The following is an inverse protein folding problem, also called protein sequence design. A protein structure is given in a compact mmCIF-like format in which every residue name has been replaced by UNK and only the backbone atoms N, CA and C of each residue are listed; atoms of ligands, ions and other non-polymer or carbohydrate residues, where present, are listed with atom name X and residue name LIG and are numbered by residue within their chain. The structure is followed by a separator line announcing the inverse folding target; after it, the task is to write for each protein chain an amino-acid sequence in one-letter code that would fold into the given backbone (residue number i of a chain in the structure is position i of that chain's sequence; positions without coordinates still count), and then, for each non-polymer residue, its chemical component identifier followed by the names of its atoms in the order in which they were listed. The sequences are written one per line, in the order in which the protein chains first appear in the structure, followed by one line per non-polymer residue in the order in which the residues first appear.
data_IF_960323234164
#
_entry.id   IF_960323234164
#
_cell.length_a   1.000
_cell.length_b   1.000
_cell.length_c   1.000
_cell.angle_alpha   90.00
_cell.angle_beta   90.00
_cell.angle_gamma   90.00
#
_symmetry.space_group_name_H-M   'P 1'
#
loop_
_entity.id
_entity.type
_entity.pdbx_description
1 polymer ?
#
# COMPACT_ATOMS: atom_id res chain seq x y z
N UNK A 1 30.07 -59.70 17.38
CA UNK A 1 30.46 -58.55 16.12
C UNK A 1 28.96 -57.79 16.36
N UNK A 2 28.81 -56.92 16.78
CA UNK A 2 27.31 -56.17 17.39
C UNK A 2 27.40 -54.66 16.17
N UNK A 3 26.46 -54.71 15.00
CA UNK A 3 26.56 -53.82 13.80
C UNK A 3 25.31 -52.98 15.11
N UNK A 4 25.83 -51.82 15.45
CA UNK A 4 24.73 -50.79 15.95
C UNK A 4 24.28 -49.83 14.32
N UNK A 5 23.35 -49.93 14.08
CA UNK A 5 22.60 -49.30 13.00
C UNK A 5 22.48 -47.34 13.53
N UNK A 6 23.33 -46.58 13.50
CA UNK A 6 23.29 -45.24 13.33
C UNK A 6 22.00 -44.87 12.82
N UNK A 7 21.00 -44.95 13.54
CA UNK A 7 19.33 -43.90 12.80
C UNK A 7 20.24 -42.45 12.48
N UNK A 8 19.87 -42.46 11.17
CA UNK A 8 20.24 -40.70 10.91
C UNK A 8 18.75 -40.04 11.05
N UNK A 9 18.27 -39.60 12.39
CA UNK A 9 17.41 -38.71 12.45
C UNK A 9 17.58 -37.25 11.16
N UNK A 10 16.96 -37.33 10.35
CA UNK A 10 16.66 -35.84 9.66
C UNK A 10 15.95 -35.12 10.39
N UNK A 11 16.69 -33.89 10.87
CA UNK A 11 16.24 -32.56 11.96
C UNK A 11 15.63 -32.34 10.38
N UNK A 12 14.27 -31.74 10.40
CA UNK A 12 13.86 -31.44 10.04
C UNK A 12 14.00 -29.78 10.43
N UNK A 13 14.74 -29.16 9.30
CA UNK A 13 14.81 -27.04 9.79
C UNK A 13 13.74 -27.03 10.01
N UNK A 14 13.51 -26.46 10.61
CA UNK A 14 12.23 -25.07 10.92
C UNK A 14 12.48 -24.27 9.87
N UNK A 15 11.13 -23.76 9.46
CA UNK A 15 11.32 -22.98 8.12
C UNK A 15 11.45 -21.33 9.27
N UNK A 16 11.89 -20.81 8.67
CA UNK A 16 12.48 -19.07 9.09
C UNK A 16 10.51 -18.26 9.16
N UNK A 17 10.64 -17.25 9.77
CA UNK A 17 9.41 -16.18 9.95
C UNK A 17 9.19 -15.79 8.14
N UNK A 18 10.69 -15.57 8.02
CA UNK A 18 10.18 -15.06 6.43
C UNK A 18 10.18 -16.43 5.21
N UNK A 19 10.70 -17.47 5.35
CA UNK A 19 10.21 -18.79 4.35
C UNK A 19 8.83 -18.81 4.73
N UNK A 20 8.38 -18.89 5.92
CA UNK A 20 6.98 -19.04 5.97
C UNK A 20 5.92 -17.95 5.51
N UNK A 21 6.71 -16.63 5.21
CA UNK A 21 5.48 -15.46 5.39
C UNK A 21 5.92 -15.74 3.22
N UNK A 22 7.26 -15.73 2.73
CA UNK A 22 7.10 -16.31 1.44
C UNK A 22 5.92 -17.26 1.05
N UNK A 23 6.14 -18.44 1.46
CA UNK A 23 5.20 -19.57 1.23
C UNK A 23 3.35 -18.94 1.35
N UNK A 24 3.76 -18.41 2.27
CA UNK A 24 2.06 -18.10 2.49
C UNK A 24 1.59 -16.99 1.90
N UNK A 25 2.17 -16.23 1.26
CA UNK A 25 1.86 -15.33 0.33
C UNK A 25 1.82 -15.08 -1.04
N UNK A 26 3.13 -16.13 -1.34
CA UNK A 26 3.21 -17.04 -2.88
C UNK A 26 1.77 -17.32 -3.17
N UNK A 27 0.93 -17.86 -2.15
CA UNK A 27 -0.31 -18.71 -2.58
C UNK A 27 -1.26 -17.44 -2.82
N UNK A 28 -1.03 -15.94 -2.56
CA UNK A 28 -2.20 -14.96 -2.74
C UNK A 28 -2.03 -14.66 -4.29
N UNK A 29 -0.51 -14.63 -4.95
CA UNK A 29 -0.55 -13.50 -6.36
C UNK A 29 -1.60 -13.69 -7.22
N UNK A 30 -1.82 -13.07 -7.65
CA UNK A 30 -3.12 -12.25 -8.56
C UNK A 30 -4.32 -12.30 -7.38
N UNK A 31 -4.45 -12.28 -6.35
CA UNK A 31 -5.46 -12.20 -5.51
C UNK A 31 -5.58 -10.86 -4.81
N UNK A 32 -6.63 -10.38 -4.39
CA UNK A 32 -6.81 -9.40 -3.76
C UNK A 32 -6.72 -9.88 -2.21
N UNK A 33 -6.05 -9.11 -1.91
CA UNK A 33 -5.40 -8.77 -0.46
C UNK A 33 -6.66 -8.01 0.39
N UNK A 34 -7.10 -7.26 -0.10
CA UNK A 34 -8.04 -6.76 0.61
C UNK A 34 -9.07 -5.38 0.62
N UNK A 35 -9.61 -4.74 0.92
CA UNK A 35 -10.16 -3.29 0.43
C UNK A 35 -10.26 -2.50 1.66
N UNK A 36 -9.79 -1.52 1.89
CA UNK A 36 -9.80 -0.48 2.81
C UNK A 36 -11.46 0.00 2.95
N UNK A 37 -11.48 0.30 4.53
CA UNK A 37 -12.76 1.25 4.62
C UNK A 37 -12.67 2.84 4.05
N UNK A 38 -13.59 3.19 3.75
CA UNK A 38 -13.83 4.44 3.04
C UNK A 38 -13.02 5.71 4.20
N UNK A 39 -12.92 6.50 3.50
CA UNK A 39 -11.78 7.75 3.98
C UNK A 39 -12.46 8.77 3.69
N UNK A 40 -12.64 9.57 4.18
CA UNK A 40 -12.81 11.12 3.88
C UNK A 40 -11.85 12.16 3.67
N UNK A 41 -11.56 12.79 2.75
CA UNK A 41 -11.15 13.95 2.09
C UNK A 41 -11.65 14.94 2.13
N UNK A 42 -11.47 15.60 3.56
CA UNK A 42 -12.10 17.07 3.65
C UNK A 42 -11.06 17.85 3.45
N UNK A 43 -11.53 19.43 3.69
CA UNK A 43 -10.79 20.86 3.27
C UNK A 43 -9.63 20.86 4.25
N UNK A 44 -9.96 20.69 5.57
CA UNK A 44 -8.91 20.64 6.79
C UNK A 44 -7.80 19.82 6.58
N UNK A 45 -7.87 18.87 5.87
CA UNK A 45 -6.87 17.78 5.56
C UNK A 45 -6.33 18.20 4.09
N UNK A 46 -7.01 18.54 2.97
CA UNK A 46 -6.19 19.28 2.10
C UNK A 46 -5.39 20.75 2.72
N UNK A 47 -5.68 21.39 3.14
CA UNK A 47 -5.18 22.28 3.79
C UNK A 47 -3.81 22.58 4.65
N UNK A 48 -3.75 21.23 5.32
CA UNK A 48 -2.64 20.83 6.02
C UNK A 48 -1.71 20.06 5.23
N UNK A 49 -2.16 19.43 4.16
CA UNK A 49 -1.08 18.74 3.28
C UNK A 49 -0.65 19.91 2.41
N UNK A 50 -1.27 21.02 1.87
CA UNK A 50 -0.88 22.31 1.69
C UNK A 50 0.28 22.97 2.09
N UNK A 51 0.15 23.35 3.15
CA UNK A 51 0.69 23.91 3.89
C UNK A 51 2.03 22.67 4.55
N UNK A 52 1.92 21.37 4.89
CA UNK A 52 3.45 20.81 5.37
C UNK A 52 4.00 20.63 3.74
N UNK A 53 3.52 20.50 2.69
CA UNK A 53 4.35 20.40 1.15
C UNK A 53 4.74 21.86 0.73
N UNK A 54 4.10 22.99 1.08
CA UNK A 54 4.20 24.39 0.80
C UNK A 54 4.08 24.62 -0.68
N UNK A 55 2.83 23.40 -1.20
CA UNK A 55 2.33 23.46 -2.10
C UNK A 55 0.97 24.39 -1.81
N UNK A 56 0.71 25.67 -2.02
CA UNK A 56 -0.89 26.02 -1.57
C UNK A 56 -1.49 26.59 -2.85
N UNK A 57 -1.40 26.00 -3.95
CA UNK A 57 -2.47 26.32 -5.31
C UNK A 57 -3.71 26.57 -4.68
N UNK A 58 -4.10 27.50 -5.68
CA UNK A 58 -5.81 27.64 -5.26
C UNK A 58 -6.59 27.14 -5.77
N UNK A 59 -6.20 26.40 -6.51
CA UNK A 59 -7.21 24.82 -6.63
C UNK A 59 -7.73 23.82 -5.52
N UNK A 60 -6.57 23.83 -4.53
CA UNK A 60 -6.74 22.99 -3.83
C UNK A 60 -7.28 23.91 -2.02
N UNK A 61 -6.36 25.24 -2.26
CA UNK A 61 -6.89 25.58 -0.80
C UNK A 61 -7.89 26.75 -1.21
N UNK A 62 -8.82 27.38 -2.35
CA UNK A 62 -9.76 28.78 -2.21
C UNK A 62 -10.98 28.22 -3.20
N UNK A 63 -11.68 27.65 -2.67
CA UNK A 63 -13.02 27.20 -3.21
C UNK A 63 -14.19 27.63 -4.26
N UNK A 64 -14.01 29.57 -3.91
CA UNK A 64 -14.35 30.46 -5.24
C UNK A 64 -14.05 29.87 -6.43
N UNK A 65 -12.29 30.10 -5.90
CA UNK A 65 -11.51 30.74 -7.02
C UNK A 65 -11.51 28.68 -8.16
N UNK A 66 -11.62 28.12 -7.08
CA UNK A 66 -11.85 26.14 -7.90
C UNK A 66 -13.43 25.97 -8.94
N UNK A 67 -14.50 26.80 -8.39
CA UNK A 67 -15.16 26.61 -9.15
C UNK A 67 -15.51 27.18 -9.86
N UNK A 68 -14.75 28.73 -10.05
CA UNK A 68 -14.95 29.89 -11.22
C UNK A 68 -13.55 29.53 -12.52
N UNK A 69 -12.82 28.85 -11.83
CA UNK A 69 -11.69 28.95 -13.20
C UNK A 69 -11.46 27.83 -13.29
N UNK A 70 -11.93 26.56 -13.44
CA UNK A 70 -11.65 24.81 -12.82
C UNK A 70 -12.82 24.19 -13.26
N UNK A 71 -12.98 23.12 -13.83
CA UNK A 71 -13.98 22.09 -14.47
C UNK A 71 -14.83 21.89 -12.91
N UNK A 72 -14.27 22.10 -11.98
CA UNK A 72 -14.47 21.10 -10.75
C UNK A 72 -15.42 22.07 -10.02
N UNK A 73 -16.46 21.22 -9.15
CA UNK A 73 -17.39 21.63 -8.10
C UNK A 73 -17.14 22.46 -6.88
N UNK A 74 -15.82 22.31 -6.70
CA UNK A 74 -14.92 22.72 -5.86
C UNK A 74 -13.26 22.51 -5.99
N UNK A 75 -12.73 22.67 -4.53
CA UNK A 75 -11.25 22.35 -4.36
C UNK A 75 -10.80 20.93 -5.39
N UNK A 76 -10.13 20.77 -4.67
CA UNK A 76 -9.14 19.40 -5.34
C UNK A 76 -8.50 19.17 -4.28
N UNK A 77 -7.87 17.44 -3.87
CA UNK A 77 -6.87 17.21 -3.14
C UNK A 77 -5.39 17.21 -4.00
N UNK A 78 -4.82 17.14 -3.43
CA UNK A 78 -3.09 17.25 -4.35
C UNK A 78 -3.25 15.39 -4.91
N UNK A 79 -2.97 15.30 -6.08
CA UNK A 79 -2.49 13.83 -6.47
C UNK A 79 -1.63 13.43 -5.74
N UNK A 80 -0.19 13.82 -4.19
CA UNK A 80 0.38 12.98 -3.78
C UNK A 80 -0.43 13.01 -2.86
N UNK A 81 -1.48 13.51 -2.22
CA UNK A 81 -1.88 13.37 -0.84
C UNK A 81 -3.05 12.29 -1.07
N UNK A 82 -3.56 12.06 -2.12
CA UNK A 82 -4.54 10.80 -2.36
C UNK A 82 -3.42 10.08 -2.53
N UNK A 83 -2.31 9.83 -3.30
CA UNK A 83 -1.03 8.81 -3.21
C UNK A 83 -0.71 8.48 -1.53
N UNK A 84 -0.51 9.88 -0.47
CA UNK A 84 -0.23 9.39 0.73
C UNK A 84 -0.97 8.18 1.84
N UNK A 85 -1.96 8.49 0.92
CA UNK A 85 -3.36 7.98 1.51
C UNK A 85 -3.19 6.54 2.03
N UNK A 86 -2.47 5.84 0.97
CA UNK A 86 -2.11 4.08 0.86
C UNK A 86 -1.37 3.54 1.84
N UNK A 87 -1.04 4.44 2.27
CA UNK A 87 0.06 3.46 3.91
C UNK A 87 -1.03 3.41 4.75
N UNK A 88 -1.93 4.43 4.81
CA UNK A 88 -2.75 4.37 5.87
C UNK A 88 -3.79 3.50 5.65
N UNK A 89 -4.09 3.03 4.35
CA UNK A 89 -5.36 2.60 3.77
C UNK A 89 -5.00 0.67 3.76
N UNK A 90 -3.34 0.60 3.69
CA UNK A 90 -2.85 -0.52 3.52
C UNK A 90 -3.20 -1.25 5.36
N UNK A 91 -2.44 -0.60 6.40
CA UNK A 91 -2.59 -0.85 7.29
C UNK A 91 -3.73 -1.05 7.57
N UNK A 92 -5.14 -0.54 7.18
CA UNK A 92 -6.59 -0.76 7.87
C UNK A 92 -6.88 -2.12 7.34
N UNK A 93 -6.26 -2.76 6.01
CA UNK A 93 -6.70 -3.50 5.30
C UNK A 93 -5.62 -5.22 5.52
N UNK A 94 -4.23 -5.02 5.74
CA UNK A 94 -3.55 -6.06 5.50
C UNK A 94 -2.95 -6.20 6.80
N UNK A 95 -2.77 -7.29 7.42
CA UNK A 95 -2.53 -7.40 8.55
C UNK A 95 -0.52 -7.63 8.21
N UNK A 96 -0.19 -7.17 9.15
CA UNK A 96 1.74 -7.74 9.34
C UNK A 96 1.68 -8.97 9.26
N UNK A 97 2.95 -9.28 8.25
CA UNK A 97 3.35 -10.42 8.37
C UNK A 97 4.05 -11.33 9.73
N UNK A 98 4.13 -12.19 10.15
CA UNK A 98 4.30 -13.13 11.24
C UNK A 98 5.71 -12.65 11.26
N UNK A 99 6.29 -12.21 12.30
CA UNK A 99 8.02 -11.78 11.97
C UNK A 99 8.66 -10.87 11.77
N UNK A 100 7.53 -9.91 11.31
CA UNK A 100 7.96 -8.67 10.25
C UNK A 100 8.17 -7.34 11.20
N UNK A 101 9.34 -6.96 11.16
CA UNK A 101 9.30 -5.99 12.00
C UNK A 101 9.13 -4.39 11.49
N UNK A 102 9.03 -3.86 10.21
CA UNK A 102 8.74 -3.16 9.50
C UNK A 102 8.37 -3.57 7.50
N UNK A 103 7.76 -2.04 7.31
CA UNK A 103 7.62 -2.44 6.36
C UNK A 103 8.24 -1.00 5.61
N UNK A 104 9.53 -0.96 4.14
CA UNK A 104 9.62 0.21 3.78
C UNK A 104 8.81 0.24 2.00
N UNK A 105 8.84 1.90 2.27
CA UNK A 105 8.13 2.15 1.03
C UNK A 105 9.72 1.96 -0.40
N UNK A 106 9.17 0.82 -0.95
CA UNK A 106 10.85 0.64 -1.99
C UNK A 106 10.16 1.96 -3.33
N UNK A 107 9.56 2.51 -3.87
CA UNK A 107 8.60 3.02 -5.15
C UNK A 107 7.30 2.48 -5.64
N UNK A 108 7.16 3.24 -6.64
CA UNK A 108 5.72 2.70 -7.68
C UNK A 108 6.37 2.33 -8.94
N UNK A 109 5.57 1.41 -9.63
CA UNK A 109 5.91 1.21 -11.32
C UNK A 109 4.06 1.61 -11.76
N UNK A 110 4.23 2.59 -12.88
CA UNK A 110 3.08 2.81 -13.61
C UNK A 110 2.23 3.81 -13.02
N UNK A 111 2.43 4.95 -12.27
CA UNK A 111 1.41 5.86 -11.31
C UNK A 111 0.97 6.46 -12.39
N UNK A 112 -0.19 6.24 -11.63
CA UNK A 112 -1.56 7.53 -13.19
C UNK A 112 -2.44 8.07 -11.76
N UNK A 113 -2.83 9.29 -11.82
CA UNK A 113 -3.58 10.27 -11.54
C UNK A 113 -4.48 10.13 -12.57
N UNK A 114 -5.96 9.28 -12.27
CA UNK A 114 -7.22 9.19 -13.16
C UNK A 114 -8.35 10.46 -13.11
N UNK A 115 -8.56 10.60 -11.63
CA UNK A 115 -9.63 11.37 -11.56
C UNK A 115 -8.89 12.18 -10.49
N UNK A 116 -9.58 13.53 -10.26
CA UNK A 116 -8.91 14.49 -9.27
C UNK A 116 -10.18 14.06 -8.23
N UNK A 117 -9.54 14.03 -6.93
CA UNK A 117 -10.73 13.94 -5.87
C UNK A 117 -10.90 14.88 -5.34
N UNK A 118 -12.68 15.60 -5.39
CA UNK A 118 -12.85 16.82 -4.78
C UNK A 118 -12.89 17.05 -3.05
N UNK A 119 -12.62 17.68 -2.51
CA UNK A 119 -12.77 17.91 -1.32
C UNK A 119 -14.39 17.84 -0.82
N UNK A 120 -14.71 17.08 0.49
CA UNK A 120 -16.24 16.22 0.60
C UNK A 120 -15.66 14.97 0.10
N UNK A 121 -15.14 14.43 -0.78
CA UNK A 121 -15.00 13.01 -1.49
C UNK A 121 -14.71 11.91 -0.50
N UNK A 122 -15.34 10.45 -0.27
CA UNK A 122 -14.34 9.59 0.37
C UNK A 122 -13.93 8.51 -0.63
N UNK A 123 -12.70 7.95 -0.68
CA UNK A 123 -12.00 7.16 -1.04
C UNK A 123 -11.53 6.09 -0.86
N UNK A 124 -11.26 4.64 -0.94
CA UNK A 124 -10.88 3.80 -0.51
C UNK A 124 -9.65 2.72 -1.22
N UNK A 125 -8.78 2.25 -0.52
CA UNK A 125 -7.94 1.23 -1.52
C UNK A 125 -8.06 0.16 -1.37
N UNK A 126 -8.13 -0.50 -3.03
CA UNK A 126 -7.85 -1.75 -3.29
C UNK A 126 -6.68 -2.22 -3.55
N UNK A 127 -5.84 -3.97 -2.89
CA UNK A 127 -4.55 -4.46 -2.86
C UNK A 127 -4.82 -5.68 -3.63
N UNK A 128 -4.00 -5.78 -4.37
CA UNK A 128 -4.05 -7.36 -5.60
C UNK A 128 -2.48 -7.09 -4.79
N UNK A 129 -2.25 -8.56 -4.43
CA UNK A 129 -0.73 -9.19 -4.65
C UNK A 129 -0.11 -9.40 -6.08
N UNK A 130 0.67 -8.44 -6.61
CA UNK A 130 1.14 -8.84 -7.96
C UNK A 130 2.77 -9.49 -8.36
N UNK A 131 3.41 -9.46 -7.55
CA UNK A 131 4.49 -10.18 -7.54
C UNK A 131 5.41 -9.99 -5.65
N UNK A 132 6.24 -11.18 -5.92
CA UNK A 132 6.66 -11.31 -4.63
C UNK A 132 8.46 -12.01 -5.20
N UNK A 133 9.08 -11.32 -3.97
CA UNK A 133 10.67 -11.50 -4.06
C UNK A 133 11.50 -11.66 -3.02
N UNK A 134 11.73 -12.79 -2.60
CA UNK A 134 13.12 -12.94 -1.33
C UNK A 134 14.27 -12.18 -2.23
N UNK A 135 14.40 -11.28 -1.30
CA UNK A 135 15.79 -10.24 -2.14
C UNK A 135 17.06 -10.74 -0.96
N UNK A 136 16.71 -11.15 0.51
CA UNK A 136 17.47 -11.34 1.24
C UNK A 136 17.08 -12.59 1.65
N UNK A 137 18.06 -12.81 3.30
CA UNK A 137 17.80 -13.69 4.18
C UNK A 137 16.55 -12.63 5.20
N UNK A 138 16.37 -11.32 5.33
CA UNK A 138 15.83 -10.99 6.00
C UNK A 138 14.50 -10.01 4.81
N UNK A 139 14.69 -10.01 3.91
CA UNK A 139 14.06 -8.89 3.14
C UNK A 139 12.87 -9.67 2.11
N UNK A 140 12.01 -9.38 2.06
CA UNK A 140 10.84 -9.95 0.97
C UNK A 140 10.37 -8.38 -0.04
N UNK A 141 10.47 -8.57 -1.15
CA UNK A 141 10.08 -7.46 -2.29
C UNK A 141 8.30 -8.34 -2.55
N UNK A 142 7.45 -7.31 -2.21
CA UNK A 142 6.04 -7.04 -2.36
C UNK A 142 5.72 -6.01 -3.78
N UNK A 143 5.16 -6.23 -4.60
CA UNK A 143 4.30 -5.53 -5.57
C UNK A 143 3.01 -5.71 -5.47
N UNK A 144 2.52 -4.59 -5.13
CA UNK A 144 0.99 -4.49 -5.10
C UNK A 144 0.45 -3.60 -6.02
N UNK A 145 -0.56 -4.42 -7.02
CA UNK A 145 -1.91 -3.25 -7.41
C UNK A 145 -2.15 -2.60 -6.66
N UNK A 146 -2.60 -1.21 -6.36
CA UNK A 146 -3.66 -0.86 -5.48
C UNK A 146 -3.84 0.30 -6.81
N UNK A 147 -5.32 0.02 -6.38
CA UNK A 147 -6.36 0.99 -6.94
C UNK A 147 -7.22 1.76 -6.03
N UNK A 148 -6.99 3.00 -5.66
CA UNK A 148 -7.48 3.95 -5.28
C UNK A 148 -9.28 4.51 -5.90
N UNK A 149 -10.27 4.13 -5.25
CA UNK A 149 -11.45 4.16 -5.81
C UNK A 149 -11.89 5.64 -5.16
N UNK A 150 -13.19 6.30 -5.93
CA UNK A 150 -13.82 7.49 -5.09
C UNK A 150 -14.97 6.82 -4.80
N UNK A 151 -15.66 6.89 -3.68
CA UNK A 151 -17.04 6.67 -3.93
C UNK A 151 -18.12 7.43 -4.79
N UNK A 152 -18.79 6.76 -5.01
CA UNK A 152 -20.01 7.15 -6.87
C UNK A 152 -19.49 7.55 -7.77
N UNK A 153 -18.12 7.19 -7.80
CA UNK A 153 -17.50 7.38 -9.20
C UNK A 153 -17.21 6.08 -10.31
N UNK A 154 -17.61 5.98 -11.16
CA UNK A 154 -16.89 4.97 -12.13
C UNK A 154 -15.98 4.97 -12.53
N UNK A 155 -14.79 5.92 -12.45
CA UNK A 155 -13.44 5.51 -12.37
C UNK A 155 -12.83 6.27 -10.94
N UNK A 156 -11.23 5.61 -10.88
CA UNK A 156 -10.28 5.90 -10.04
C UNK A 156 -10.11 7.38 -9.90
N UNK A 157 -9.26 7.03 -8.79
CA UNK A 157 -8.47 8.60 -8.66
C UNK A 157 -6.95 8.63 -8.92
N UNK A 158 -6.73 6.94 -8.94
CA UNK A 158 -5.10 6.78 -9.30
C UNK A 158 -5.19 5.08 -9.67
N UNK A 159 -4.06 4.32 -10.13
CA UNK A 159 -3.53 3.13 -9.98
C UNK A 159 -2.23 3.09 -9.77
N UNK A 160 -1.50 2.12 -9.36
CA UNK A 160 -0.03 2.17 -9.24
C UNK A 160 0.32 0.43 -8.86
N UNK A 161 1.50 0.11 -9.56
CA UNK A 161 2.09 -1.09 -9.03
C UNK A 161 2.82 -0.48 -7.93
N UNK A 162 2.66 -0.59 -6.34
CA UNK A 162 3.04 0.05 -5.54
C UNK A 162 4.05 -1.08 -5.16
N UNK A 163 5.61 -1.02 -4.47
CA UNK A 163 6.70 -1.86 -4.13
C UNK A 163 6.83 -1.68 -2.91
N UNK A 164 6.69 -2.71 -2.00
CA UNK A 164 7.07 -2.67 -0.46
C UNK A 164 7.92 -3.31 -0.58
N UNK A 165 9.12 -3.15 0.96
CA UNK A 165 10.18 -4.62 0.79
C UNK A 165 9.70 -4.50 2.74
N UNK A 166 9.01 -5.69 3.19
CA UNK A 166 8.99 -6.43 4.52
C UNK A 166 9.73 -6.91 4.94
N UNK A 167 10.46 -6.45 6.16
CA UNK A 167 12.06 -6.92 6.94
C UNK A 167 11.17 -7.13 8.22
N UNK A 168 12.17 -8.42 8.02
CA UNK A 168 12.31 -9.88 9.30
C UNK A 168 13.73 -9.34 10.00
N UNK A 169 13.34 -10.06 11.41
CA UNK A 169 14.84 -9.77 12.26
C UNK A 169 15.34 -11.17 11.45
N UNK A 170 16.91 -11.00 11.87
CA UNK A 170 17.89 -12.40 11.75
C UNK A 170 17.17 -12.97 12.80
N UNK A 171 17.56 -14.28 12.51
CA UNK A 171 17.40 -15.42 13.43
C UNK A 171 18.46 -15.68 14.54
N UNK A 172 18.29 -14.82 15.99
CA UNK A 172 19.25 -15.48 16.67
C UNK A 172 19.40 -16.80 16.97
#
# INVERSE_FOLDING_TARGET
MKHTDQYVVNGSREMSNLENAYATQSLLIGKLLGTSPWLLIDQTRIDAFAQTTEDPQLIHVNAEYAKAETPFSGTIAHGFLTLSMASRMMRDTVAPLQGQVMTLNAGFDKLRFLTPVVSGSKIRGMFELKDLKQTSTTRLRMVTTLTIEIEGSPKPALVTDWINVAVFSELE
#
